data_IF_513385963369
#
_entry.id   IF_513385963369
#
_cell.length_a   1.000
_cell.length_b   1.000
_cell.length_c   1.000
_cell.angle_alpha   90.00
_cell.angle_beta   90.00
_cell.angle_gamma   90.00
#
_symmetry.space_group_name_H-M   'P 1'
#
loop_
_entity.id
_entity.type
_entity.pdbx_description
1 polymer ?
#
# COMPACT_ATOMS: atom_id res chain seq x y z
N UNK A 1 5.94 -25.92 -28.24
CA UNK A 1 5.45 -25.07 -27.34
C UNK A 1 6.06 -25.98 -26.14
N UNK A 2 7.25 -25.57 -25.64
CA UNK A 2 8.13 -26.45 -24.60
C UNK A 2 8.23 -25.57 -23.43
N UNK A 3 7.03 -25.44 -22.89
CA UNK A 3 6.71 -24.13 -21.75
C UNK A 3 6.65 -25.30 -20.71
N UNK A 4 7.25 -25.89 -20.37
CA UNK A 4 7.33 -27.47 -19.05
C UNK A 4 8.40 -26.93 -18.58
N UNK A 5 8.27 -26.14 -16.70
CA UNK A 5 8.26 -26.31 -15.81
C UNK A 5 9.57 -25.11 -16.05
N UNK A 6 9.70 -23.99 -15.44
CA UNK A 6 10.69 -23.21 -15.00
C UNK A 6 12.11 -23.63 -14.17
N UNK A 7 13.22 -23.67 -14.12
CA UNK A 7 14.09 -23.66 -13.35
C UNK A 7 14.08 -23.18 -12.41
N UNK A 8 14.66 -23.17 -11.10
CA UNK A 8 15.20 -22.04 -10.31
C UNK A 8 15.87 -21.36 -10.33
N UNK A 9 17.10 -21.01 -11.44
CA UNK A 9 17.62 -20.31 -11.62
C UNK A 9 17.17 -19.22 -12.19
N UNK A 10 16.20 -19.89 -13.75
CA UNK A 10 15.37 -19.39 -14.29
C UNK A 10 14.28 -17.92 -13.30
N UNK A 11 13.70 -18.96 -12.35
CA UNK A 11 12.96 -18.45 -11.24
C UNK A 11 13.72 -17.05 -10.47
N UNK A 12 14.83 -17.62 -10.31
CA UNK A 12 15.45 -16.28 -9.53
C UNK A 12 15.50 -15.16 -10.27
N UNK A 13 16.27 -15.65 -11.53
CA UNK A 13 16.39 -14.44 -12.77
C UNK A 13 14.80 -13.60 -13.03
N UNK A 14 14.00 -14.18 -12.59
CA UNK A 14 12.42 -13.23 -12.93
C UNK A 14 11.94 -13.17 -11.77
N UNK A 15 12.36 -13.03 -10.76
CA UNK A 15 11.56 -12.84 -9.58
C UNK A 15 11.27 -11.41 -9.15
N UNK A 16 12.64 -10.66 -9.59
CA UNK A 16 12.00 -8.94 -9.48
C UNK A 16 10.70 -8.79 -10.27
N UNK A 17 10.37 -8.89 -11.42
CA UNK A 17 9.54 -8.36 -12.56
C UNK A 17 8.44 -9.39 -11.71
N UNK A 18 8.34 -10.65 -11.51
CA UNK A 18 6.98 -11.04 -10.68
C UNK A 18 6.66 -10.45 -9.43
N UNK A 19 7.68 -9.91 -8.82
CA UNK A 19 6.97 -9.29 -7.60
C UNK A 19 6.43 -7.66 -7.93
N UNK A 20 7.13 -7.59 -8.40
CA UNK A 20 6.46 -6.18 -9.97
C UNK A 20 5.63 -5.82 -11.00
N UNK A 21 5.01 -7.16 -10.93
CA UNK A 21 3.93 -8.11 -11.80
C UNK A 21 4.11 -7.62 -13.28
N UNK A 22 5.42 -7.42 -13.53
CA UNK A 22 5.48 -6.95 -14.88
C UNK A 22 5.82 -7.97 -15.75
N UNK A 23 5.62 -8.90 -15.58
CA UNK A 23 5.71 -10.40 -15.95
C UNK A 23 4.34 -10.40 -16.71
N UNK A 24 4.74 -11.27 -18.47
CA UNK A 24 3.42 -11.48 -18.71
C UNK A 24 2.70 -12.45 -18.16
N UNK A 25 1.01 -12.60 -18.38
CA UNK A 25 0.77 -13.88 -17.55
C UNK A 25 1.04 -15.24 -17.38
N UNK A 26 1.79 -15.63 -19.39
CA UNK A 26 2.02 -16.74 -19.00
C UNK A 26 3.07 -17.15 -18.00
N UNK A 27 4.27 -16.39 -17.83
CA UNK A 27 5.41 -16.74 -17.57
C UNK A 27 5.40 -16.17 -16.09
N UNK A 28 3.79 -15.21 -15.34
CA UNK A 28 3.70 -15.10 -14.19
C UNK A 28 3.14 -16.41 -13.54
N UNK A 29 2.52 -16.99 -14.00
CA UNK A 29 1.59 -18.83 -14.06
C UNK A 29 2.79 -19.23 -13.59
N UNK A 30 3.47 -19.68 -14.94
CA UNK A 30 5.05 -20.86 -14.58
C UNK A 30 5.91 -20.18 -13.40
N UNK A 31 6.18 -18.97 -13.26
CA UNK A 31 6.72 -19.01 -11.80
C UNK A 31 6.08 -19.11 -10.86
N UNK A 32 5.02 -18.93 -10.57
CA UNK A 32 3.89 -18.96 -9.44
C UNK A 32 3.49 -20.69 -9.21
N UNK A 33 3.65 -21.40 -10.31
CA UNK A 33 3.57 -22.63 -10.43
C UNK A 33 4.83 -23.35 -9.70
N UNK A 34 6.26 -22.78 -10.30
CA UNK A 34 7.23 -23.49 -9.20
C UNK A 34 7.44 -22.94 -8.14
N UNK A 35 6.74 -21.70 -8.02
CA UNK A 35 7.05 -21.42 -6.11
C UNK A 35 6.27 -22.43 -5.28
N UNK A 36 4.79 -22.96 -5.84
CA UNK A 36 3.56 -23.62 -5.13
C UNK A 36 4.52 -25.06 -5.15
N UNK A 37 5.72 -25.67 -6.04
CA UNK A 37 6.13 -26.58 -6.19
C UNK A 37 7.49 -27.02 -5.55
N UNK A 38 8.47 -25.50 -5.42
CA UNK A 38 9.34 -25.56 -4.89
C UNK A 38 9.65 -25.07 -3.74
N UNK A 39 10.07 -25.75 -2.46
CA UNK A 39 10.59 -25.51 -1.48
C UNK A 39 11.49 -24.09 -1.28
N UNK A 40 12.83 -24.46 -1.53
CA UNK A 40 13.76 -23.48 -2.03
C UNK A 40 13.58 -22.38 -2.44
N UNK A 41 12.62 -22.05 -3.75
CA UNK A 41 12.34 -20.81 -4.40
C UNK A 41 11.60 -20.18 -3.46
N UNK A 42 10.42 -21.01 -2.55
CA UNK A 42 9.55 -19.97 -1.64
C UNK A 42 9.98 -19.68 -0.88
N UNK A 43 11.11 -20.28 -0.24
CA UNK A 43 11.95 -19.69 1.26
C UNK A 43 12.51 -18.64 0.84
N UNK A 44 13.32 -18.53 -0.33
CA UNK A 44 14.34 -17.52 -0.88
C UNK A 44 13.36 -16.01 -1.33
N UNK A 45 12.19 -16.34 -2.05
CA UNK A 45 11.04 -15.38 -1.86
C UNK A 45 10.71 -14.64 -0.76
N UNK A 46 10.20 -15.38 -0.05
CA UNK A 46 10.31 -14.75 1.59
C UNK A 46 11.01 -14.45 2.35
N UNK A 47 12.29 -14.47 1.73
CA UNK A 47 13.57 -13.78 2.57
C UNK A 47 13.74 -12.70 2.17
N UNK A 48 13.45 -12.57 0.51
CA UNK A 48 13.68 -11.36 0.07
C UNK A 48 12.79 -10.59 0.27
N UNK A 49 11.45 -10.71 0.02
CA UNK A 49 10.11 -10.15 0.92
C UNK A 49 10.34 -9.50 2.01
N UNK A 50 10.97 -10.38 3.15
CA UNK A 50 11.30 -9.74 4.60
C UNK A 50 12.51 -8.77 4.64
N UNK A 51 13.24 -8.67 3.71
CA UNK A 51 14.62 -7.66 3.23
C UNK A 51 13.86 -6.41 2.94
N UNK A 52 12.98 -6.14 1.64
CA UNK A 52 12.36 -5.30 1.20
C UNK A 52 11.35 -5.03 2.84
N UNK A 53 10.43 -5.63 3.15
CA UNK A 53 9.72 -5.05 4.07
C UNK A 53 10.58 -4.57 5.54
N UNK A 54 11.77 -4.87 5.83
CA UNK A 54 12.83 -4.54 6.77
C UNK A 54 13.26 -2.90 5.80
N UNK A 55 13.85 -3.04 4.93
CA UNK A 55 14.28 -1.98 4.17
C UNK A 55 12.88 -0.50 3.76
N UNK A 56 11.35 -1.47 3.87
CA UNK A 56 10.23 -0.32 3.58
C UNK A 56 10.34 0.78 5.01
N UNK A 57 10.20 0.77 6.19
CA UNK A 57 10.03 1.59 6.97
C UNK A 57 11.27 2.57 7.04
N UNK A 58 12.63 2.35 6.47
CA UNK A 58 13.34 3.51 6.69
C UNK A 58 13.02 4.48 5.39
N UNK A 59 11.92 4.36 4.55
CA UNK A 59 11.66 5.41 3.86
C UNK A 59 10.22 6.13 4.38
N UNK A 60 10.18 6.13 5.69
CA UNK A 60 9.27 6.89 6.47
C UNK A 60 9.16 8.61 5.67
N UNK A 61 7.83 8.91 5.43
CA UNK A 61 7.55 10.07 4.89
C UNK A 61 7.24 10.37 3.08
N UNK A 62 6.99 9.54 2.61
CA UNK A 62 7.06 9.20 1.15
C UNK A 62 5.45 9.91 0.80
N UNK A 63 4.65 9.79 1.14
CA UNK A 63 2.99 10.21 1.59
C UNK A 63 2.60 10.91 3.02
N UNK A 64 2.72 12.31 2.69
CA UNK A 64 1.88 12.49 4.37
C UNK A 64 0.30 11.88 4.59
N UNK A 65 0.16 11.81 5.73
CA UNK A 65 -0.84 11.17 6.53
C UNK A 65 -2.05 10.89 5.98
N UNK A 66 -2.54 12.30 5.51
CA UNK A 66 -3.72 13.10 5.08
C UNK A 66 -3.62 12.63 3.81
N UNK A 67 -3.00 12.60 2.81
CA UNK A 67 -2.87 12.07 1.20
C UNK A 67 -2.75 10.16 1.11
N UNK A 68 -2.43 10.01 2.18
CA UNK A 68 -2.38 8.58 2.04
C UNK A 68 -4.41 8.07 2.24
N UNK A 69 -4.77 9.11 3.50
CA UNK A 69 -6.30 8.94 3.80
C UNK A 69 -7.07 8.93 2.73
N UNK A 70 -6.86 9.69 2.14
CA UNK A 70 -7.64 10.27 0.83
C UNK A 70 -7.74 9.29 -0.25
N UNK A 71 -6.53 8.35 -0.68
CA UNK A 71 -6.58 7.55 -1.36
C UNK A 71 -6.88 6.03 -0.63
N UNK A 72 -6.54 6.02 0.11
CA UNK A 72 -7.67 4.76 0.69
C UNK A 72 -8.92 4.73 0.50
N UNK A 73 -9.84 5.63 0.82
CA UNK A 73 -11.30 6.21 0.67
C UNK A 73 -11.59 6.16 -0.74
N UNK A 74 -10.35 6.29 -1.72
CA UNK A 74 -10.68 6.52 -3.48
C UNK A 74 -10.62 4.67 -3.42
N UNK A 75 -9.83 4.46 -3.02
CA UNK A 75 -9.73 2.54 -3.83
C UNK A 75 -10.61 2.10 -2.53
N UNK A 76 -10.93 1.89 -1.88
CA UNK A 76 -12.09 0.93 -1.36
C UNK A 76 -13.43 1.29 -1.83
N UNK A 77 -13.69 1.56 -3.09
CA UNK A 77 -14.70 1.26 -4.20
C UNK A 77 -14.10 0.53 -4.61
N UNK A 78 -13.37 -0.24 -4.82
CA UNK A 78 -12.79 -1.37 -5.62
C UNK A 78 -13.25 -2.22 -5.98
N UNK A 79 -13.31 -2.79 -4.92
CA UNK A 79 -14.37 -4.15 -4.50
C UNK A 79 -15.30 -4.85 -4.82
N UNK A 80 -15.99 -3.80 -5.86
CA UNK A 80 -17.26 -3.65 -6.74
C UNK A 80 -16.76 -3.93 -7.95
N UNK A 81 -15.63 -4.23 -8.46
CA UNK A 81 -15.65 -3.93 -10.03
C UNK A 81 -15.10 -5.81 -10.42
N UNK A 82 -16.69 -6.14 -9.78
CA UNK A 82 -16.71 -7.63 -10.73
C UNK A 82 -18.35 -8.07 -10.74
N UNK A 83 -19.30 -6.70 -11.18
CA UNK A 83 -20.37 -6.73 -11.60
C UNK A 83 -20.62 -5.61 -12.09
N UNK A 84 -21.27 -5.32 -12.93
CA UNK A 84 -21.95 -6.27 -14.20
C UNK A 84 -21.77 -4.98 -15.49
N UNK A 85 -22.07 -5.77 -16.52
CA UNK A 85 -22.30 -5.15 -18.01
C UNK A 85 -23.90 -4.77 -17.78
N UNK A 86 -24.10 -3.61 -17.77
CA UNK A 86 -25.40 -3.15 -18.04
C UNK A 86 -25.56 -2.03 -18.27
N UNK A 87 -26.23 -1.27 -19.47
CA UNK A 87 -25.90 -0.04 -19.88
C UNK A 87 -27.27 0.69 -19.06
N UNK A 88 -26.65 2.33 -18.71
CA UNK A 88 -27.84 3.31 -18.95
C UNK A 88 -28.57 3.51 -17.62
N UNK A 89 -28.20 5.05 -17.60
CA UNK A 89 -29.04 5.57 -16.17
C UNK A 89 -28.15 7.17 -16.03
N UNK A 90 -28.95 8.57 -16.88
CA UNK A 90 -28.25 9.66 -16.51
C UNK A 90 -27.86 9.92 -15.59
N UNK A 91 -27.26 11.49 -15.58
CA UNK A 91 -26.84 12.44 -14.78
C UNK A 91 -27.92 13.20 -14.16
N UNK A 92 -28.15 13.46 -13.19
CA UNK A 92 -29.45 14.83 -13.45
C UNK A 92 -28.44 15.81 -12.64
N UNK A 93 -28.09 16.76 -13.78
CA UNK A 93 -27.74 18.28 -13.23
C UNK A 93 -28.44 18.55 -12.50
N UNK A 94 -28.35 18.76 -11.05
CA UNK A 94 -29.66 19.95 -10.69
C UNK A 94 -28.68 20.77 -10.11
N UNK A 95 -29.06 21.54 -10.66
CA UNK A 95 -28.10 23.49 -10.29
C UNK A 95 -29.65 23.69 -9.28
N UNK A 96 -28.92 23.87 -7.85
CA UNK A 96 -29.95 24.60 -6.82
C UNK A 96 -29.05 26.07 -6.45
N UNK A 97 -29.53 26.88 -6.62
CA UNK A 97 -28.57 28.24 -5.99
C UNK A 97 -28.03 28.13 -4.45
N UNK A 98 -27.02 29.22 -4.21
CA UNK A 98 -26.87 29.07 -2.94
C UNK A 98 -27.47 30.76 -2.03
N UNK A 99 -28.08 30.77 -1.31
CA UNK A 99 -29.03 31.35 -0.17
C UNK A 99 -29.32 30.63 1.12
N UNK A 100 -28.65 30.57 2.29
CA UNK A 100 -28.59 30.90 3.30
C UNK A 100 -27.42 31.16 4.36
N UNK A 101 -27.67 32.81 4.44
CA UNK A 101 -26.79 33.16 5.86
C UNK A 101 -26.96 32.52 7.04
N UNK A 102 -26.36 32.15 7.90
CA UNK A 102 -26.77 32.75 9.26
C UNK A 102 -25.28 32.19 10.34
N UNK A 103 -24.61 33.47 10.10
CA UNK A 103 -23.55 33.65 11.79
C UNK A 103 -24.68 33.65 12.67
N UNK A 104 -24.01 33.42 13.86
CA UNK A 104 -23.26 34.11 14.94
C UNK A 104 -22.17 33.54 15.48
N UNK A 105 -21.04 33.68 15.74
CA UNK A 105 -19.82 34.42 16.51
C UNK A 105 -20.28 33.72 18.46
N UNK A 106 -19.46 32.85 18.92
CA UNK A 106 -19.75 32.50 20.13
C UNK A 106 -17.86 32.19 20.40
N UNK A 107 -17.56 33.15 21.45
CA UNK A 107 -16.32 33.16 22.00
C UNK A 107 -16.08 32.03 22.93
N UNK A 108 -14.35 31.85 23.21
CA UNK A 108 -14.03 31.67 24.04
C UNK A 108 -12.63 30.93 24.56
N UNK A 109 -11.54 31.23 24.71
CA UNK A 109 -10.86 30.51 25.59
C UNK A 109 -9.98 29.53 25.80
N UNK A 110 -8.75 29.70 26.42
CA UNK A 110 -7.55 28.75 25.90
C UNK A 110 -6.30 27.97 26.21
N UNK A 111 -5.51 27.67 25.27
CA UNK A 111 -3.80 27.52 25.43
C UNK A 111 -3.92 26.16 26.97
N UNK A 112 -3.44 25.22 26.47
CA UNK A 112 -3.12 24.30 27.46
C UNK A 112 -1.82 23.97 27.11
N UNK A 113 -0.43 24.07 27.14
CA UNK A 113 1.00 24.11 27.02
C UNK A 113 1.22 22.86 28.09
N UNK A 114 1.41 21.70 27.76
CA UNK A 114 1.90 20.60 28.39
C UNK A 114 3.46 20.03 27.58
N UNK A 115 4.51 20.58 28.69
CA UNK A 115 5.90 20.61 28.69
C UNK A 115 6.57 19.09 28.65
N UNK A 116 6.99 18.75 28.45
CA UNK A 116 7.31 17.16 28.28
C UNK A 116 9.16 17.18 29.10
N UNK A 117 9.06 16.67 30.21
CA UNK A 117 10.73 16.49 30.59
C UNK A 117 11.71 15.74 30.17
N UNK A 118 12.62 16.38 29.14
CA UNK A 118 13.93 15.06 28.98
C UNK A 118 14.26 14.64 30.09
N UNK A 119 14.23 13.24 30.62
CA UNK A 119 15.00 12.36 31.15
C UNK A 119 16.26 11.93 30.56
N UNK A 120 17.28 13.05 31.20
CA UNK A 120 18.67 12.72 30.80
C UNK A 120 18.80 11.59 31.97
N UNK A 121 19.15 10.38 31.27
CA UNK A 121 19.39 9.09 32.07
C UNK A 121 20.17 7.99 31.45
N UNK A 122 21.58 8.00 31.69
CA UNK A 122 22.59 7.03 32.27
C UNK A 122 23.59 7.03 31.67
N UNK A 123 24.76 7.10 31.90
CA UNK A 123 26.19 6.95 31.60
C UNK A 123 26.19 5.37 32.06
N UNK A 124 26.18 4.30 31.21
CA UNK A 124 26.63 3.03 31.71
C UNK A 124 28.33 3.19 30.84
N UNK A 125 28.91 2.63 31.62
CA UNK A 125 30.39 2.41 31.55
C UNK A 125 30.94 1.41 30.56
N UNK A 126 31.87 1.66 29.79
CA UNK A 126 32.32 0.12 29.12
C UNK A 126 33.13 -0.83 30.50
N UNK A 127 32.90 -1.88 30.11
CA UNK A 127 34.01 -2.68 30.77
C UNK A 127 34.58 -3.46 29.32
#
# INVERSE_FOLDING_TARGET
MEQGSLGCAEVLGLVTDYLDGALPPGRHRAVAGHLGACAGCSGWVSQLLATIAALSCLRDGVIPAPVLAALRESFAGVEGLRRESGCSGGVPTGSGDPADLGDPAGSGGPAGSGDVPTGDGGRGRRT
#
